data_IF_563714060267
#
_entry.id   IF_563714060267
#
_cell.length_a   1.000
_cell.length_b   1.000
_cell.length_c   1.000
_cell.angle_alpha   90.00
_cell.angle_beta   90.00
_cell.angle_gamma   90.00
#
_symmetry.space_group_name_H-M   'P 1'
#
loop_
_entity.id
_entity.type
_entity.pdbx_description
1 polymer ?
#
# COMPACT_ATOMS: atom_id res chain seq x y z
N UNK A 1 7.83 -25.04 0.54
CA UNK A 1 6.99 -25.59 1.98
C UNK A 1 5.59 -26.36 1.01
N UNK A 2 5.57 -27.52 1.43
CA UNK A 2 4.12 -28.33 1.12
C UNK A 2 3.17 -27.68 1.56
N UNK A 3 2.84 -27.20 3.11
CA UNK A 3 1.52 -26.59 3.78
C UNK A 3 1.09 -25.66 3.24
N UNK A 4 -0.37 -25.38 2.14
CA UNK A 4 -1.16 -24.56 1.67
C UNK A 4 -1.17 -23.37 2.80
N UNK A 5 -1.31 -23.31 4.14
CA UNK A 5 -1.09 -22.53 4.93
C UNK A 5 -0.10 -21.89 5.27
N UNK A 6 0.89 -22.28 4.86
CA UNK A 6 2.05 -21.60 4.81
C UNK A 6 1.92 -20.50 3.62
N UNK A 7 1.85 -21.28 2.46
CA UNK A 7 1.23 -20.38 1.27
C UNK A 7 0.70 -18.58 1.37
N UNK A 8 -0.81 -19.30 1.87
CA UNK A 8 -2.08 -18.19 2.55
C UNK A 8 -1.19 -17.38 3.27
N UNK A 9 -0.57 -17.77 4.45
CA UNK A 9 0.63 -16.59 5.14
C UNK A 9 1.00 -16.05 4.83
N UNK A 10 2.20 -16.28 3.48
CA UNK A 10 3.23 -15.82 3.19
C UNK A 10 2.04 -14.60 2.33
N UNK A 11 0.85 -15.41 1.63
CA UNK A 11 0.54 -14.29 0.68
C UNK A 11 -0.07 -12.91 1.66
N UNK A 12 -0.52 -13.38 2.61
CA UNK A 12 -1.17 -11.99 3.68
C UNK A 12 -0.07 -11.30 3.79
N UNK A 13 1.56 -11.52 4.59
CA UNK A 13 2.38 -11.17 4.83
C UNK A 13 2.72 -10.20 3.30
N UNK A 14 2.90 -10.64 2.12
CA UNK A 14 3.24 -10.25 0.98
C UNK A 14 2.19 -9.35 0.54
N UNK A 15 0.51 -9.62 0.42
CA UNK A 15 0.10 -8.00 0.32
C UNK A 15 -0.21 -6.80 1.33
N UNK A 16 0.41 -6.89 2.48
CA UNK A 16 0.88 -5.38 2.87
C UNK A 16 2.07 -5.04 2.53
N UNK A 17 3.79 -5.88 2.24
CA UNK A 17 4.48 -5.34 1.45
C UNK A 17 4.19 -5.18 0.22
N UNK A 18 3.62 -5.28 -0.63
CA UNK A 18 3.43 -6.02 -2.14
C UNK A 18 4.12 -5.06 -3.21
N UNK A 19 4.98 -3.87 -2.41
CA UNK A 19 6.21 -3.42 -3.30
C UNK A 19 7.47 -4.07 -3.02
N UNK A 20 7.79 -4.95 -2.54
CA UNK A 20 9.10 -6.06 -1.85
C UNK A 20 8.82 -7.23 -3.41
N UNK A 21 10.14 -7.59 -3.97
CA UNK A 21 10.05 -8.10 -4.61
C UNK A 21 9.62 -9.90 -4.08
N UNK A 22 9.46 -10.82 -4.67
CA UNK A 22 9.20 -11.97 -4.09
C UNK A 22 10.02 -12.32 -3.49
N UNK A 23 11.22 -12.34 -3.69
CA UNK A 23 12.59 -13.32 -2.75
C UNK A 23 12.36 -12.90 -1.84
N UNK A 24 12.20 -10.61 -1.34
CA UNK A 24 12.31 -10.22 -0.49
C UNK A 24 11.19 -10.70 0.72
N UNK A 25 10.31 -10.48 -0.30
CA UNK A 25 8.52 -11.00 0.73
C UNK A 25 8.74 -12.48 1.25
N UNK A 26 9.35 -13.62 0.65
CA UNK A 26 9.77 -14.83 1.45
C UNK A 26 10.42 -14.54 2.66
N UNK A 27 11.88 -13.77 2.56
CA UNK A 27 12.39 -13.42 3.40
C UNK A 27 12.07 -13.03 4.69
N UNK A 28 11.29 -12.08 4.47
CA UNK A 28 10.36 -11.23 5.03
C UNK A 28 9.55 -12.14 5.93
N UNK A 29 8.64 -12.65 5.05
CA UNK A 29 7.81 -14.03 5.78
C UNK A 29 8.38 -14.59 6.53
N UNK A 30 9.29 -15.42 6.75
CA UNK A 30 10.52 -16.22 7.25
C UNK A 30 10.29 -15.51 8.40
N UNK A 31 10.92 -14.50 8.82
CA UNK A 31 11.80 -13.65 9.66
C UNK A 31 10.61 -12.93 10.80
N UNK A 32 9.44 -12.32 10.30
CA UNK A 32 8.25 -11.59 10.65
C UNK A 32 6.86 -11.58 9.63
N UNK A 33 6.49 -12.56 10.31
CA UNK A 33 5.32 -13.09 9.42
C UNK A 33 3.79 -12.39 9.35
N UNK A 34 4.14 -11.32 10.68
CA UNK A 34 3.09 -10.49 11.05
C UNK A 34 3.25 -8.63 10.40
N UNK A 35 4.61 -8.62 10.09
CA UNK A 35 5.06 -7.22 9.50
C UNK A 35 3.86 -6.80 8.30
N UNK A 36 3.90 -5.21 8.41
CA UNK A 36 2.51 -4.83 7.81
C UNK A 36 3.44 -3.52 7.12
N UNK A 37 4.34 -3.10 7.30
CA UNK A 37 4.68 -2.22 6.20
C UNK A 37 6.56 -1.85 7.18
N UNK A 38 7.73 -2.34 6.50
CA UNK A 38 8.81 -2.32 6.45
C UNK A 38 9.31 -1.76 5.60
N UNK A 39 11.04 -0.88 6.25
CA UNK A 39 11.85 0.00 5.76
C UNK A 39 12.91 0.09 6.36
N UNK A 40 14.00 -0.15 5.34
CA UNK A 40 15.40 0.22 6.46
C UNK A 40 15.52 1.52 7.02
N UNK A 41 16.18 1.63 7.82
CA UNK A 41 16.68 2.35 9.30
C UNK A 41 16.49 4.10 8.76
N UNK A 42 17.37 4.19 7.50
CA UNK A 42 17.51 5.26 7.03
C UNK A 42 16.31 6.20 6.46
N UNK A 43 15.42 5.09 5.94
CA UNK A 43 14.16 5.55 5.38
C UNK A 43 13.61 5.62 6.84
N UNK A 44 13.00 5.40 7.66
CA UNK A 44 12.44 5.35 8.71
C UNK A 44 12.80 6.95 9.62
N UNK A 45 13.77 7.11 9.64
CA UNK A 45 14.95 8.46 10.27
C UNK A 45 14.48 9.72 9.22
N UNK A 46 14.95 9.18 8.13
CA UNK A 46 14.99 10.33 6.91
C UNK A 46 13.34 11.07 6.01
N UNK A 47 13.03 9.62 6.06
CA UNK A 47 11.57 10.37 5.56
C UNK A 47 10.58 10.48 6.17
N UNK A 48 10.31 9.96 7.80
CA UNK A 48 9.51 9.74 8.44
C UNK A 48 9.35 10.26 9.79
N UNK A 49 10.99 10.89 10.25
CA UNK A 49 11.15 11.33 11.39
C UNK A 49 10.89 10.46 12.49
N UNK A 50 10.78 8.87 11.98
CA UNK A 50 10.44 7.67 13.15
C UNK A 50 12.22 6.92 13.74
N UNK A 51 12.47 6.28 14.85
CA UNK A 51 13.32 6.10 15.06
C UNK A 51 12.64 4.42 15.52
N UNK A 52 14.20 3.73 15.35
CA UNK A 52 14.00 2.12 15.56
C UNK A 52 13.61 1.77 17.06
N UNK A 53 12.87 0.87 18.08
CA UNK A 53 13.12 0.51 18.97
C UNK A 53 14.20 0.02 19.29
N UNK A 54 14.90 0.78 20.59
CA UNK A 54 15.83 -0.16 21.12
C UNK A 54 15.33 -1.69 21.79
N UNK A 55 17.22 -2.81 20.97
CA UNK A 55 16.49 -3.89 21.03
C UNK A 55 15.79 -4.88 19.71
N UNK A 56 15.04 -4.29 19.11
CA UNK A 56 14.12 -4.46 17.92
C UNK A 56 15.09 -5.23 16.69
N UNK A 57 14.77 -6.10 16.56
CA UNK A 57 15.37 -7.36 15.48
C UNK A 57 14.83 -6.61 13.92
N UNK A 58 16.40 -6.57 13.23
CA UNK A 58 15.99 -6.26 12.19
C UNK A 58 15.97 -7.69 11.07
N UNK A 59 15.12 -7.24 9.85
CA UNK A 59 14.62 -8.66 8.88
C UNK A 59 15.82 -8.25 7.71
N UNK A 60 16.75 -9.16 7.84
CA UNK A 60 17.15 -9.57 6.73
C UNK A 60 16.83 -9.70 5.34
N UNK A 61 16.98 -8.96 4.90
CA UNK A 61 16.93 -8.95 3.23
C UNK A 61 17.94 -8.97 2.25
N UNK A 62 18.18 -9.27 0.96
CA UNK A 62 19.22 -8.69 -0.30
C UNK A 62 18.78 -8.25 -1.19
N UNK A 63 18.86 -6.35 -0.93
CA UNK A 63 18.61 -6.03 -2.15
C UNK A 63 19.94 -5.80 -3.13
N UNK A 64 19.04 -6.06 -4.40
CA UNK A 64 20.07 -6.08 -5.57
C UNK A 64 20.43 -4.36 -6.42
N UNK A 65 21.55 -4.34 -5.58
CA UNK A 65 22.21 -3.17 -6.17
C UNK A 65 22.78 -2.90 -7.37
N UNK A 66 22.15 -2.56 -8.60
CA UNK A 66 22.38 -2.33 -9.99
C UNK A 66 22.87 -4.00 -10.68
N UNK A 67 22.16 -5.07 -10.08
CA UNK A 67 22.07 -6.19 -10.85
C UNK A 67 23.40 -7.03 -10.99
N UNK A 68 24.67 -6.66 -9.78
CA UNK A 68 25.64 -7.50 -10.08
C UNK A 68 26.16 -7.46 -8.47
N UNK A 69 25.61 -6.62 -7.76
CA UNK A 69 25.97 -6.91 -5.81
C UNK A 69 24.86 -7.18 -5.14
N UNK A 70 24.28 -7.66 -4.87
CA UNK A 70 23.72 -8.40 -3.41
C UNK A 70 23.98 -7.78 -2.17
N UNK A 71 23.41 -6.65 -1.45
CA UNK A 71 23.80 -6.09 -0.33
C UNK A 71 22.53 -6.91 0.63
N UNK A 72 23.02 -6.83 1.57
CA UNK A 72 22.05 -7.61 3.19
C UNK A 72 21.73 -6.24 3.28
N UNK A 73 20.47 -5.82 3.83
CA UNK A 73 20.23 -4.42 4.21
C UNK A 73 19.25 -4.80 5.51
N UNK A 74 18.74 -4.48 6.72
CA UNK A 74 18.26 -4.80 7.56
C UNK A 74 16.78 -3.77 7.66
N UNK A 75 15.54 -4.32 7.48
CA UNK A 75 14.59 -3.76 7.10
C UNK A 75 14.16 -3.86 9.13
N UNK A 76 13.15 -2.87 9.33
CA UNK A 76 12.23 -2.70 10.21
C UNK A 76 11.15 -2.57 10.25
N UNK A 77 10.10 -3.57 10.64
CA UNK A 77 8.46 -3.10 10.67
C UNK A 77 7.86 -1.71 11.28
N UNK A 78 6.85 -1.06 11.04
CA UNK A 78 6.67 0.15 11.54
C UNK A 78 6.01 0.12 13.25
N UNK A 79 5.72 -1.05 13.90
CA UNK A 79 5.58 -1.42 14.96
C UNK A 79 7.03 -1.40 15.78
N UNK A 80 8.04 -1.60 14.91
CA UNK A 80 9.19 -1.59 15.96
C UNK A 80 9.83 -0.19 16.00
N UNK A 81 9.00 0.71 15.21
CA UNK A 81 9.60 2.01 15.51
C UNK A 81 8.65 2.95 15.96
N UNK A 82 9.25 4.16 16.75
CA UNK A 82 8.73 5.48 17.44
C UNK A 82 8.69 6.42 17.03
N UNK A 83 7.47 7.54 17.09
CA UNK A 83 8.20 8.48 16.41
C UNK A 83 8.35 9.49 16.75
N UNK A 84 9.74 10.57 16.36
CA UNK A 84 9.85 12.09 17.59
C UNK A 84 8.68 13.09 16.99
N UNK A 85 8.75 14.18 17.73
CA UNK A 85 7.73 14.75 17.83
C UNK A 85 7.56 15.82 16.49
N UNK A 86 8.82 15.38 15.63
CA UNK A 86 8.89 15.44 13.71
C UNK A 86 8.26 14.49 13.17
N UNK A 87 7.91 13.73 13.77
CA UNK A 87 7.38 12.42 13.06
C UNK A 87 6.48 13.15 11.89
N UNK A 88 6.74 12.68 10.43
CA UNK A 88 5.46 12.48 9.70
C UNK A 88 4.36 11.44 9.80
N UNK A 89 3.36 11.84 9.31
CA UNK A 89 1.90 10.21 8.74
C UNK A 89 3.35 9.56 8.13
N UNK A 90 3.07 8.20 8.38
CA UNK A 90 3.38 6.93 7.16
C UNK A 90 1.80 6.98 6.61
N UNK A 91 2.19 6.74 5.36
CA UNK A 91 1.22 6.69 4.21
C UNK A 91 0.34 5.16 4.52
N UNK A 92 0.16 4.70 5.37
CA UNK A 92 -0.81 3.23 5.73
C UNK A 92 -2.53 3.83 5.06
N UNK A 93 -2.67 3.60 3.61
CA UNK A 93 -3.97 3.91 3.33
C UNK A 93 -4.76 2.47 4.05
N UNK A 94 -6.18 2.79 4.10
CA UNK A 94 -6.95 1.43 4.44
C UNK A 94 -7.99 1.84 3.53
N UNK A 95 -8.91 0.46 3.04
CA UNK A 95 -9.98 0.76 2.49
C UNK A 95 -10.83 1.11 3.22
N UNK A 96 -12.48 1.81 2.80
CA UNK A 96 -13.25 2.74 3.12
C UNK A 96 -14.90 2.08 2.83
N UNK A 97 -15.65 1.39 3.26
CA UNK A 97 -16.82 1.57 2.42
C UNK A 97 -17.28 2.57 1.18
N UNK A 98 -17.09 3.81 1.84
CA UNK A 98 -16.59 5.20 0.68
C UNK A 98 -15.79 4.86 -0.44
N UNK A 99 -15.22 4.33 -0.39
CA UNK A 99 -13.66 4.07 -1.69
C UNK A 99 -14.21 3.04 -2.61
N UNK A 100 -15.60 2.38 -2.24
CA UNK A 100 -15.76 1.04 -2.90
C UNK A 100 -16.02 1.34 -4.44
N UNK A 101 -16.34 1.97 -4.76
CA UNK A 101 -16.94 2.58 -5.91
C UNK A 101 -15.92 2.84 -7.01
N UNK A 102 -14.69 3.57 -6.52
CA UNK A 102 -13.90 4.09 -6.87
C UNK A 102 -12.41 3.28 -6.96
N UNK A 103 -12.28 1.86 -6.02
CA UNK A 103 -11.35 0.93 -6.04
C UNK A 103 -12.14 0.30 -7.37
N UNK A 104 -13.09 -0.48 -7.23
CA UNK A 104 -13.77 -1.05 -8.33
C UNK A 104 -13.24 -0.43 -9.99
N UNK A 105 -13.96 0.67 -10.32
CA UNK A 105 -13.57 1.71 -11.28
C UNK A 105 -12.13 1.19 -11.45
N UNK A 106 -11.47 2.07 -10.66
CA UNK A 106 -9.42 1.75 -10.58
C UNK A 106 -8.97 0.45 -10.72
N UNK A 107 -9.78 -0.63 -10.39
CA UNK A 107 -8.93 -2.28 -10.57
C UNK A 107 -9.82 -2.18 -12.37
N UNK A 108 -11.11 -2.06 -12.94
CA UNK A 108 -11.35 -2.43 -14.18
C UNK A 108 -10.61 -1.41 -14.99
N UNK A 109 -10.64 -0.34 -14.78
CA UNK A 109 -9.32 0.41 -15.88
C UNK A 109 -8.02 0.11 -15.64
N UNK A 110 -7.45 -0.51 -14.62
CA UNK A 110 -6.44 -1.19 -14.54
C UNK A 110 -6.13 -2.76 -15.30
N UNK A 111 -6.97 -3.34 -15.48
CA UNK A 111 -7.33 -4.84 -15.69
C UNK A 111 -8.34 -5.79 -16.71
N UNK A 112 -9.32 -4.65 -16.89
CA UNK A 112 -10.14 -4.61 -18.31
C UNK A 112 -11.46 -4.99 -16.79
N UNK A 113 -12.53 -4.42 -17.75
CA UNK A 113 -13.84 -5.20 -17.28
C UNK A 113 -14.50 -6.77 -16.64
N UNK A 114 -14.74 -6.63 -15.39
CA UNK A 114 -15.36 -7.61 -14.85
C UNK A 114 -17.02 -8.62 -15.10
N UNK A 115 -17.23 -9.30 -16.23
CA UNK A 115 -17.91 -9.93 -16.48
C UNK A 115 -19.39 -9.77 -15.34
N UNK A 116 -18.52 -9.82 -14.15
CA UNK A 116 -19.76 -9.84 -12.67
C UNK A 116 -19.59 -8.63 -11.76
N UNK A 117 -20.28 -7.85 -12.43
CA UNK A 117 -19.86 -6.40 -11.52
C UNK A 117 -20.91 -5.75 -10.11
N UNK A 118 -21.33 -7.17 -9.58
CA UNK A 118 -22.53 -7.45 -8.71
C UNK A 118 -21.77 -7.02 -7.59
N UNK A 119 -20.50 -7.31 -6.89
CA UNK A 119 -19.78 -6.88 -5.90
C UNK A 119 -18.33 -6.80 -6.47
N UNK A 120 -17.75 -5.86 -5.33
CA UNK A 120 -16.27 -5.77 -4.93
C UNK A 120 -15.39 -7.04 -5.27
N UNK A 121 -16.21 -7.96 -4.60
CA UNK A 121 -15.02 -9.51 -4.59
C UNK A 121 -15.20 -9.79 -6.18
N UNK A 122 -16.65 -10.06 -6.66
CA UNK A 122 -16.61 -10.64 -8.09
C UNK A 122 -15.72 -9.51 -9.19
N UNK A 123 -16.06 -8.56 -8.94
CA UNK A 123 -15.05 -7.11 -9.67
C UNK A 123 -13.54 -7.80 -9.38
N UNK A 124 -13.11 -8.18 -8.62
CA UNK A 124 -11.47 -8.34 -8.23
C UNK A 124 -11.03 -9.69 -8.48
N UNK A 125 -11.79 -10.88 -8.65
CA UNK A 125 -12.01 -11.95 -9.49
C UNK A 125 -12.01 -12.15 -10.68
N UNK A 126 -13.33 -11.13 -11.71
CA UNK A 126 -12.92 -10.81 -12.70
C UNK A 126 -11.88 -10.32 -13.37
N UNK A 127 -11.67 -9.31 -12.71
CA UNK A 127 -10.11 -8.11 -12.95
C UNK A 127 -8.67 -8.96 -12.96
N UNK A 128 -8.80 -9.72 -12.02
CA UNK A 128 -7.28 -10.63 -11.21
C UNK A 128 -7.69 -11.79 -12.73
N UNK A 129 -8.49 -12.28 -12.70
CA UNK A 129 -8.49 -12.92 -14.11
C UNK A 129 -8.05 -12.45 -15.13
N UNK A 130 -8.53 -11.34 -15.89
CA UNK A 130 -8.24 -10.56 -17.12
C UNK A 130 -6.50 -10.29 -16.64
N UNK A 131 -5.97 -10.05 -16.03
CA UNK A 131 -4.78 -9.60 -15.39
C UNK A 131 -3.72 -10.87 -15.67
N UNK A 132 -4.13 -12.08 -14.93
CA UNK A 132 -3.46 -13.15 -15.28
C UNK A 132 -3.48 -13.54 -16.71
N UNK A 133 -4.39 -13.58 -17.63
CA UNK A 133 -4.87 -14.20 -18.41
C UNK A 133 -3.91 -13.18 -19.62
N UNK A 134 -3.85 -12.08 -19.28
CA UNK A 134 -2.59 -11.29 -20.30
C UNK A 134 -1.67 -11.35 -20.27
N UNK A 135 -1.15 -11.82 -18.63
CA UNK A 135 0.37 -11.72 -18.35
C UNK A 135 0.81 -12.83 -18.52
N UNK A 136 0.17 -14.01 -18.17
CA UNK A 136 0.90 -15.70 -18.05
C UNK A 136 1.64 -15.85 -19.30
N UNK A 137 1.81 -15.58 -20.34
CA UNK A 137 2.47 -15.99 -20.85
C UNK A 137 3.98 -15.82 -20.71
N UNK A 138 4.12 -14.60 -19.95
CA UNK A 138 5.57 -14.79 -19.92
C UNK A 138 6.28 -15.40 -19.05
N UNK A 139 5.66 -16.00 -17.93
CA UNK A 139 5.47 -16.45 -16.69
C UNK A 139 5.54 -17.83 -16.61
N UNK A 140 5.02 -18.57 -17.93
CA UNK A 140 4.50 -20.18 -18.63
C UNK A 140 6.00 -19.96 -19.62
N UNK A 141 6.92 -19.26 -19.88
CA UNK A 141 7.58 -19.39 -20.75
C UNK A 141 8.70 -20.35 -20.46
N UNK A 142 9.12 -20.93 -19.12
CA UNK A 142 9.80 -21.48 -18.39
C UNK A 142 9.53 -22.91 -17.50
N UNK A 143 8.30 -22.35 -17.86
CA UNK A 143 8.07 -23.46 -17.14
C UNK A 143 7.87 -25.04 -16.86
N UNK A 144 7.90 -25.56 -18.37
CA UNK A 144 8.45 -26.72 -18.78
C UNK A 144 9.72 -27.07 -18.07
N UNK A 145 10.83 -26.10 -18.37
CA UNK A 145 12.03 -26.46 -17.73
C UNK A 145 12.08 -26.61 -16.24
N UNK A 146 11.57 -25.62 -15.85
CA UNK A 146 11.59 -25.90 -14.32
C UNK A 146 10.66 -26.88 -13.64
N UNK A 147 10.09 -27.99 -14.52
CA UNK A 147 9.11 -28.45 -13.74
C UNK A 147 9.99 -29.44 -13.25
N UNK A 148 11.42 -29.82 -13.75
CA UNK A 148 12.02 -31.20 -13.50
C UNK A 148 12.56 -31.38 -11.78
N UNK A 149 12.34 -32.25 -11.35
CA UNK A 149 12.48 -32.74 -9.82
C UNK A 149 11.08 -31.90 -8.81
N UNK A 150 9.83 -31.79 -9.50
CA UNK A 150 8.99 -31.26 -9.10
C UNK A 150 7.62 -32.64 -9.24
N UNK A 151 6.55 -32.18 -8.34
CA UNK A 151 5.00 -33.15 -8.43
C UNK A 151 4.56 -32.72 -9.96
N UNK A 152 5.12 -31.67 -10.23
CA UNK A 152 4.34 -30.80 -11.77
C UNK A 152 4.65 -31.58 -12.87
N UNK A 153 6.03 -32.24 -12.81
CA UNK A 153 6.48 -33.06 -13.74
C UNK A 153 6.07 -34.18 -14.06
N UNK A 154 4.89 -34.88 -13.42
CA UNK A 154 4.57 -35.89 -13.42
C UNK A 154 3.06 -35.58 -13.68
N UNK A 155 2.79 -34.24 -14.17
CA UNK A 155 1.23 -33.89 -14.84
C UNK A 155 1.37 -33.48 -16.63
N UNK A 156 0.44 -33.60 -17.43
CA UNK A 156 0.60 -33.44 -18.45
C UNK A 156 0.73 -31.63 -18.64
N UNK A 157 1.08 -31.26 -19.83
CA UNK A 157 1.77 -29.76 -20.28
C UNK A 157 0.44 -28.95 -20.28
N UNK A 158 -0.43 -29.23 -20.42
CA UNK A 158 -1.61 -28.33 -20.50
C UNK A 158 -2.19 -28.07 -19.00
N UNK A 159 -2.73 -29.56 -18.43
CA UNK A 159 -3.04 -29.76 -17.25
C UNK A 159 -1.53 -28.59 -15.90
N UNK A 160 -0.30 -29.05 -16.22
CA UNK A 160 0.24 -28.24 -15.63
C UNK A 160 0.64 -26.36 -15.60
N UNK A 161 -0.16 -25.83 -16.87
CA UNK A 161 -0.08 -24.73 -16.92
C UNK A 161 -1.89 -24.25 -16.73
N UNK A 162 -3.19 -24.98 -17.02
CA UNK A 162 -3.95 -24.48 -15.89
C UNK A 162 -4.04 -24.47 -14.81
N UNK A 163 -3.36 -25.36 -13.98
CA UNK A 163 -3.14 -25.48 -12.28
C UNK A 163 -2.32 -24.49 -12.10
N UNK A 164 -0.98 -24.06 -12.67
CA UNK A 164 0.05 -22.76 -12.85
C UNK A 164 -0.84 -21.47 -12.54
N UNK A 165 -1.94 -20.69 -13.75
CA UNK A 165 -2.69 -20.63 -13.68
C UNK A 165 -3.69 -19.87 -12.69
N UNK A 166 -4.11 -21.22 -12.56
CA UNK A 166 -5.30 -20.96 -11.55
C UNK A 166 -4.72 -20.95 -9.98
N UNK A 167 -3.35 -21.66 -9.50
CA UNK A 167 -3.43 -20.84 -8.31
C UNK A 167 -2.30 -19.58 -8.06
N UNK A 168 -2.13 -19.00 -9.69
CA UNK A 168 -1.73 -17.66 -9.83
C UNK A 168 -3.05 -16.58 -9.75
N UNK A 169 -4.09 -17.00 -10.16
CA UNK A 169 -5.35 -16.20 -10.12
C UNK A 169 -5.96 -16.34 -8.47
N UNK A 170 -5.79 -17.07 -7.92
CA UNK A 170 -6.38 -17.61 -6.90
C UNK A 170 -5.33 -16.78 -5.66
N UNK A 171 -4.23 -16.75 -5.97
CA UNK A 171 -3.48 -15.98 -4.90
C UNK A 171 -3.26 -14.21 -5.24
N UNK A 172 -3.38 -13.88 -6.15
CA UNK A 172 -3.21 -12.32 -6.41
C UNK A 172 -4.80 -11.61 -6.41
N UNK A 173 -5.89 -12.98 -6.22
CA UNK A 173 -6.93 -12.29 -6.22
C UNK A 173 -7.35 -12.35 -4.16
N UNK A 174 -6.40 -13.24 -3.87
CA UNK A 174 -6.59 -13.45 -2.46
C UNK A 174 -5.37 -12.11 -1.42
N UNK A 175 -4.38 -11.98 -2.22
CA UNK A 175 -3.52 -10.55 -1.79
C UNK A 175 -4.22 -9.21 -1.74
N UNK A 176 -5.12 -9.09 -3.10
CA UNK A 176 -6.08 -8.17 -3.20
C UNK A 176 -7.28 -8.02 -2.16
N UNK A 177 -7.68 -9.19 -1.82
CA UNK A 177 -9.19 -8.67 -0.80
C UNK A 177 -8.10 -8.73 0.53
N UNK A 178 -7.25 -9.41 0.77
CA UNK A 178 -6.54 -8.82 2.33
C UNK A 178 -6.49 -7.89 2.20
N UNK A 179 -5.54 -7.34 1.42
CA UNK A 179 -4.94 -5.76 1.82
C UNK A 179 -6.25 -4.50 1.22
N UNK A 180 -7.09 -5.10 0.99
CA UNK A 180 -8.51 -4.18 1.25
C UNK A 180 -9.41 -4.68 2.64
N UNK A 181 -8.82 -5.69 3.21
CA UNK A 181 -9.55 -5.57 4.33
C UNK A 181 -11.20 -6.83 3.99
N UNK A 182 -11.35 -6.98 2.88
CA UNK A 182 -12.50 -7.51 2.93
C UNK A 182 -12.62 -8.60 3.53
N UNK A 183 -13.81 -9.93 3.41
CA UNK A 183 -13.72 -11.20 3.92
C UNK A 183 -13.05 -12.30 2.84
N UNK A 184 -12.20 -12.75 3.39
CA UNK A 184 -11.23 -13.93 3.45
C UNK A 184 -11.54 -15.19 3.30
N UNK A 185 -13.20 -15.52 3.41
CA UNK A 185 -13.70 -17.02 4.12
C UNK A 185 -13.92 -18.05 2.65
N UNK A 186 -13.90 -17.55 1.22
CA UNK A 186 -14.31 -18.11 0.35
C UNK A 186 -12.03 -18.27 -0.05
N UNK A 187 -11.37 -18.20 0.23
CA UNK A 187 -10.06 -18.33 0.49
C UNK A 187 -9.97 -19.23 1.88
N UNK A 188 -10.72 -20.69 1.28
CA UNK A 188 -9.59 -21.61 2.36
C UNK A 188 -8.08 -22.43 2.38
N UNK A 189 -7.75 -23.19 2.72
CA UNK A 189 -6.73 -23.55 2.70
C UNK A 189 -6.58 -24.82 1.36
N UNK A 190 -7.81 -25.33 1.36
CA UNK A 190 -8.03 -26.31 -0.17
C UNK A 190 -7.64 -25.40 -1.18
N UNK A 191 -8.35 -23.98 -1.07
CA UNK A 191 -8.02 -23.18 -2.30
C UNK A 191 -6.64 -22.99 -2.88
N UNK A 192 -5.46 -23.53 -2.08
CA UNK A 192 -4.26 -23.36 -2.14
C UNK A 192 -3.36 -24.45 -2.30
N UNK A 193 -4.26 -25.48 -2.29
CA UNK A 193 -3.88 -27.59 -2.26
C UNK A 193 -2.55 -27.50 -3.50
N UNK A 194 -2.88 -26.98 -4.09
CA UNK A 194 -2.41 -26.59 -6.01
C UNK A 194 -0.89 -26.50 -5.63
N UNK A 195 -0.42 -25.65 -4.58
CA UNK A 195 0.95 -25.25 -4.18
C UNK A 195 2.14 -26.22 -4.25
N UNK A 196 1.12 -27.34 -4.05
CA UNK A 196 2.16 -28.82 -3.55
C UNK A 196 2.41 -29.36 -4.79
N UNK A 197 2.15 -29.26 -5.78
CA UNK A 197 2.55 -29.87 -7.05
C UNK A 197 3.71 -28.42 -7.50
N UNK A 198 3.99 -27.71 -7.36
CA UNK A 198 5.10 -27.00 -7.49
C UNK A 198 5.99 -26.72 -6.15
N UNK A 199 6.40 -27.72 -6.05
CA UNK A 199 7.10 -28.24 -4.06
C UNK A 199 8.81 -27.85 -4.19
N UNK A 200 9.62 -27.38 -5.92
CA UNK A 200 10.98 -27.03 -6.16
C UNK A 200 10.95 -25.54 -5.34
N UNK A 201 12.26 -24.82 -5.16
CA UNK A 201 12.77 -23.90 -4.72
C UNK A 201 12.28 -22.73 -6.32
N UNK A 202 12.80 -23.90 -7.32
CA UNK A 202 12.47 -22.78 -8.57
C UNK A 202 10.97 -22.45 -8.74
N UNK A 203 10.14 -23.56 -8.59
CA UNK A 203 8.67 -23.41 -9.44
C UNK A 203 7.93 -22.80 -8.11
N UNK A 204 8.47 -22.84 -6.37
CA UNK A 204 8.13 -22.03 -5.61
C UNK A 204 8.27 -20.51 -6.18
N UNK A 205 9.02 -19.89 -6.62
CA UNK A 205 9.90 -18.84 -6.96
C UNK A 205 9.18 -18.49 -8.21
N UNK A 206 8.72 -19.58 -9.00
CA UNK A 206 7.82 -19.16 -10.85
C UNK A 206 6.56 -18.32 -10.25
N UNK A 207 5.97 -19.31 -9.42
CA UNK A 207 4.58 -19.28 -8.80
C UNK A 207 4.63 -17.82 -7.91
N UNK A 208 5.45 -17.15 -7.42
CA UNK A 208 5.65 -16.16 -6.35
C UNK A 208 5.67 -14.77 -6.75
N UNK A 209 6.90 -14.90 -8.11
CA UNK A 209 6.85 -13.58 -8.72
C UNK A 209 5.75 -13.38 -9.74
N UNK A 210 5.38 -14.31 -10.05
CA UNK A 210 4.15 -14.29 -10.99
C UNK A 210 3.02 -13.64 -10.51
N UNK A 211 2.83 -14.49 -9.13
CA UNK A 211 1.84 -13.76 -8.04
C UNK A 211 2.15 -11.99 -7.32
N UNK A 212 3.66 -12.24 -7.43
CA UNK A 212 3.44 -10.61 -6.40
C UNK A 212 3.60 -9.27 -7.66
N UNK A 213 3.72 -9.88 -9.07
CA UNK A 213 4.26 -8.82 -10.00
C UNK A 213 3.08 -8.04 -10.32
N UNK A 214 2.23 -9.36 -10.09
CA UNK A 214 0.58 -9.10 -10.98
C UNK A 214 -0.64 -8.17 -9.78
N UNK A 215 -0.09 -9.15 -8.35
CA UNK A 215 -0.67 -8.22 -7.39
C UNK A 215 -0.24 -6.76 -7.25
N UNK A 216 1.29 -6.32 -7.25
CA UNK A 216 1.55 -5.25 -7.42
C UNK A 216 1.03 -4.34 -8.23
N UNK A 217 0.95 -4.70 -9.25
CA UNK A 217 0.16 -3.85 -10.53
C UNK A 217 -1.28 -2.97 -9.63
N UNK A 218 -2.06 -4.26 -9.52
CA UNK A 218 -3.64 -3.58 -8.91
C UNK A 218 -3.10 -2.99 -7.51
N UNK A 219 -2.32 -3.71 -6.62
CA UNK A 219 -2.19 -2.60 -5.22
C UNK A 219 -1.70 -1.42 -5.57
N UNK A 220 -0.97 -1.69 -6.31
CA UNK A 220 -0.20 -0.06 -6.43
C UNK A 220 -1.01 1.88 -7.44
N UNK A 221 -2.36 0.94 -8.08
CA UNK A 221 -3.35 1.49 -8.68
C UNK A 221 -4.38 2.08 -7.14
N UNK A 222 -5.02 1.05 -7.07
CA UNK A 222 -5.10 1.01 -5.52
C UNK A 222 -5.27 2.28 -4.48
N UNK A 223 -3.71 1.97 -4.55
CA UNK A 223 -3.14 2.56 -3.29
C UNK A 223 -3.14 4.31 -3.74
N UNK A 224 -2.72 4.31 -5.11
CA UNK A 224 -2.77 5.91 -5.83
C UNK A 224 -4.22 6.22 -5.38
N UNK A 225 -5.41 5.52 -5.95
CA UNK A 225 -6.82 6.21 -5.98
C UNK A 225 -7.20 6.33 -4.78
N UNK A 226 -6.83 5.46 -3.36
CA UNK A 226 -6.94 5.55 -1.79
C UNK A 226 -6.36 7.33 -1.76
N UNK A 227 -5.19 6.84 -1.58
CA UNK A 227 -4.35 7.99 -0.96
C UNK A 227 -4.83 9.78 -2.00
N UNK A 228 -5.51 9.34 -3.45
CA UNK A 228 -5.93 10.85 -3.76
C UNK A 228 -7.42 11.16 -3.69
N UNK A 229 -8.29 10.14 -2.69
CA UNK A 229 -9.45 10.25 -2.34
C UNK A 229 -9.31 10.84 -0.73
N UNK A 230 -8.21 10.38 0.35
CA UNK A 230 -8.45 10.66 1.65
C UNK A 230 -7.65 12.46 1.18
N UNK A 231 -6.64 12.56 0.08
CA UNK A 231 -6.48 13.85 0.16
C UNK A 231 -6.91 14.73 -0.03
N UNK A 232 -8.55 14.46 -0.80
CA UNK A 232 -9.49 15.39 -1.35
C UNK A 232 -10.19 15.40 -0.12
N UNK A 233 -10.70 14.61 0.47
CA UNK A 233 -11.12 14.62 2.05
C UNK A 233 -11.08 15.92 3.33
N UNK A 234 -9.36 15.81 2.64
CA UNK A 234 -8.65 15.85 4.09
C UNK A 234 -8.69 17.97 3.77
N UNK A 235 -8.51 18.27 2.22
CA UNK A 235 -8.75 19.74 1.92
C UNK A 235 -10.10 19.93 2.21
N UNK A 236 -11.39 19.39 1.71
CA UNK A 236 -12.69 19.60 1.88
C UNK A 236 -12.80 19.39 3.54
N UNK A 237 -12.37 18.92 4.33
CA UNK A 237 -12.42 18.98 5.39
C UNK A 237 -12.11 20.29 6.31
N UNK A 238 -10.46 20.66 5.86
CA UNK A 238 -10.19 22.41 6.21
C UNK A 238 -10.90 22.75 5.45
N UNK A 239 -11.26 23.46 4.42
CA UNK A 239 -12.39 24.15 3.88
C UNK A 239 -13.36 24.89 4.78
N UNK A 240 -14.32 23.73 4.69
CA UNK A 240 -15.34 23.61 5.86
C UNK A 240 -14.93 24.22 7.54
N UNK A 241 -14.00 23.58 7.62
CA UNK A 241 -13.79 24.17 9.16
C UNK A 241 -13.40 25.64 9.21
N UNK A 242 -12.55 26.26 8.35
CA UNK A 242 -12.35 27.60 7.39
C UNK A 242 -13.71 28.48 7.39
N UNK A 243 -14.62 27.93 6.70
CA UNK A 243 -15.75 28.69 6.58
C UNK A 243 -16.65 28.57 7.74
N UNK A 244 -16.53 27.57 8.68
CA UNK A 244 -17.23 27.80 9.85
C UNK A 244 -16.95 28.52 10.82
N UNK A 245 -15.60 29.07 10.93
CA UNK A 245 -14.80 30.13 11.95
C UNK A 245 -15.08 31.15 11.41
N UNK A 246 -14.84 31.48 9.85
CA UNK A 246 -15.61 32.92 9.18
C UNK A 246 -17.11 33.23 9.89
N UNK A 247 -17.59 31.98 9.87
CA UNK A 247 -19.33 32.43 10.14
C UNK A 247 -19.63 33.07 11.67
N UNK A 248 -18.58 32.15 12.73
CA UNK A 248 -18.73 32.57 14.16
C UNK A 248 -18.60 33.98 14.18
N UNK A 249 -17.16 34.27 13.50
CA UNK A 249 -16.18 35.61 13.72
C UNK A 249 -17.68 36.53 13.28
N UNK A 250 -18.08 36.31 12.01
CA UNK A 250 -19.14 37.38 11.56
C UNK A 250 -20.00 37.35 12.44
N UNK A 251 -21.23 36.11 13.02
CA UNK A 251 -21.75 36.67 14.20
C UNK A 251 -21.60 36.96 15.29
N UNK A 252 -20.07 36.99 15.65
CA UNK A 252 -19.76 37.42 17.07
C UNK A 252 -19.05 39.41 16.42
N UNK A 253 -19.17 39.52 15.06
CA UNK A 253 -18.64 40.93 15.19
C UNK A 253 -20.12 41.56 15.36
N UNK A 254 -21.26 40.87 14.61
CA UNK A 254 -22.52 41.57 14.51
C UNK A 254 -23.33 41.93 15.80
N UNK A 255 -22.75 40.85 16.97
CA UNK A 255 -23.45 40.86 18.08
C UNK A 255 -22.54 42.71 18.96
N UNK A 256 -21.48 42.38 18.82
CA UNK A 256 -20.91 43.52 19.55
C UNK A 256 -21.57 44.76 18.75
N UNK A 257 -21.70 44.88 17.26
CA UNK A 257 -21.96 46.03 16.24
C UNK A 257 -23.67 46.94 17.42
N UNK A 258 -24.47 45.57 17.87
CA UNK A 258 -25.44 45.54 18.56
C UNK A 258 -25.49 46.18 19.99
N UNK A 259 -24.38 46.40 20.82
CA UNK A 259 -24.75 46.67 22.41
C UNK A 259 -23.65 48.03 21.94
N UNK A 260 -23.34 48.87 21.13
CA UNK A 260 -22.66 49.89 21.25
C UNK A 260 -23.39 51.65 20.96
N UNK A 261 -24.74 51.15 20.87
CA UNK A 261 -25.90 52.48 20.67
C UNK A 261 -26.81 53.36 22.11
N UNK A 262 -25.89 53.22 22.64
CA UNK A 262 -25.91 53.70 24.41
C UNK A 262 -25.08 53.67 25.27
N UNK A 263 -24.10 54.92 25.35
CA UNK A 263 -24.16 55.50 26.52
C UNK A 263 -22.68 56.38 25.63
N UNK A 264 -23.14 57.72 26.06
CA UNK A 264 -22.19 59.37 25.52
C UNK A 264 -21.14 59.54 26.61
N UNK A 265 -20.03 59.63 26.10
CA UNK A 265 -19.14 61.01 27.15
C UNK A 265 -17.90 60.54 27.76
N UNK A 266 -16.83 60.81 27.04
CA UNK A 266 -15.81 61.28 27.97
C UNK A 266 -14.52 61.54 27.22
N UNK A 267 -13.57 62.28 26.56
CA UNK A 267 -12.28 62.18 25.71
C UNK A 267 -11.50 62.17 27.12
N UNK A 268 -10.32 60.94 26.42
CA UNK A 268 -8.73 61.69 27.02
C UNK A 268 -7.88 60.67 26.00
N UNK A 269 -7.01 61.56 25.77
CA UNK A 269 -5.98 61.45 24.98
C UNK A 269 -4.82 60.45 25.65
N UNK A 270 -3.93 59.40 24.90
CA UNK A 270 -2.49 59.67 24.94
C UNK A 270 -1.89 58.42 23.79
N UNK A 271 -1.64 58.92 22.86
CA UNK A 271 -1.23 58.08 21.69
C UNK A 271 0.72 58.29 22.78
N UNK A 272 1.50 57.89 22.11
CA UNK A 272 1.70 56.55 21.44
C UNK A 272 3.38 55.59 21.99
N UNK A 273 3.78 54.55 21.54
CA UNK A 273 4.96 53.82 20.98
C UNK A 273 5.25 52.54 20.68
N UNK A 274 5.30 52.40 19.17
CA UNK A 274 6.68 52.16 18.87
C UNK A 274 7.29 50.92 18.93
N UNK A 275 7.47 49.48 18.19
CA UNK A 275 8.11 48.80 17.62
C UNK A 275 7.74 47.48 17.33
N UNK A 276 8.35 47.09 16.15
CA UNK A 276 9.25 46.52 15.48
C UNK A 276 8.67 45.60 14.62
N UNK A 277 8.64 45.89 13.32
CA UNK A 277 8.72 44.69 12.17
C UNK A 277 9.91 43.83 12.32
N UNK A 278 9.20 41.86 12.49
CA UNK A 278 10.09 41.16 11.83
C UNK A 278 9.09 40.37 10.49
N UNK A 279 9.85 40.49 9.16
CA UNK A 279 9.22 39.97 8.32
C UNK A 279 10.35 38.71 8.66
N UNK A 280 9.25 37.48 8.38
CA UNK A 280 9.98 35.91 7.70
C UNK A 280 9.29 35.57 6.68
N UNK A 281 10.20 35.16 5.42
CA UNK A 281 9.78 34.83 4.37
C UNK A 281 9.54 33.46 4.49
N UNK A 282 8.14 33.14 3.88
CA UNK A 282 7.26 31.80 3.93
C UNK A 282 8.23 31.15 2.36
N UNK A 283 9.37 30.99 2.48
CA UNK A 283 9.72 29.62 1.80
C UNK A 283 8.79 28.95 1.73
N UNK A 284 8.75 28.95 0.28
CA UNK A 284 7.95 27.69 -0.56
C UNK A 284 8.84 26.83 -0.63
N UNK A 285 8.78 25.21 -0.07
CA UNK A 285 9.92 24.33 -0.54
C UNK A 285 8.16 22.82 -0.82
N UNK A 286 8.94 22.80 -2.02
CA UNK A 286 8.01 21.90 -2.70
C UNK A 286 7.72 20.61 -1.54
N UNK A 287 6.53 20.31 -1.75
CA UNK A 287 6.17 18.74 -1.52
C UNK A 287 6.56 17.64 -2.29
N UNK A 288 8.16 17.05 -1.79
CA UNK A 288 8.79 15.87 -2.33
C UNK A 288 7.77 14.53 -2.09
N UNK A 289 6.60 13.84 -2.80
CA UNK A 289 6.12 13.23 -3.20
C UNK A 289 7.39 11.76 -2.40
N UNK A 290 7.01 11.43 -1.54
CA UNK A 290 8.07 10.11 -0.83
C UNK A 290 7.40 8.89 -1.18
N UNK A 291 7.14 8.83 -2.69
CA UNK A 291 6.59 7.49 -3.09
C UNK A 291 7.42 6.30 -2.66
N UNK A 292 7.11 5.25 -1.73
CA UNK A 292 8.03 4.37 -1.51
C UNK A 292 8.17 3.24 -2.92
N UNK A 293 9.57 3.20 -2.92
CA UNK A 293 10.43 2.83 -3.92
C UNK A 293 10.19 3.04 -5.45
N UNK A 294 10.46 4.16 -6.01
CA UNK A 294 10.29 4.13 -7.29
C UNK A 294 11.27 3.33 -8.06
N UNK A 295 10.86 1.71 -9.05
CA UNK A 295 11.61 0.96 -9.67
C UNK A 295 11.94 1.67 -10.78
N UNK A 296 13.23 1.92 -11.48
CA UNK A 296 13.62 2.58 -12.82
C UNK A 296 12.94 1.43 -13.78
N UNK A 297 11.85 1.97 -14.83
CA UNK A 297 11.20 1.25 -15.76
C UNK A 297 12.19 0.83 -16.53
N UNK A 298 12.09 -0.69 -16.19
CA UNK A 298 13.09 -1.43 -17.50
C UNK A 298 12.55 -1.08 -18.64
N UNK A 299 13.31 -0.92 -19.91
CA UNK A 299 13.85 -0.71 -21.16
C UNK A 299 14.53 -1.81 -21.48
#
# INVERSE_FOLDING_TARGET
SENPLNWQGLLRTASYNFRLRFDEQLLLYAQRPDATAVLPIERWNGSFGRWVNRGAKGIAVFEDENRQRQRLTHYFDISDTHGSRYARPVPLWQMKLEYESDVAETLENTFGEADDNSTLESIIEGCVGNAVDDNIADYLADLQSLQEGSVAQSLLPDAARDIYTQLVKQSVAYMITVRLGLDTSRYSAESFMNIGYFNTPEMINAVGFATSDIAEMGLTEIARTINALEKQNRIIAAENHSDYNRNENNERSNDNGRNHLFDGGRLQSSEPENAGAAERESGQMGADEAVLSERPSQN
#
